data_IF_768090929105
#
_entry.id   IF_768090929105
#
_cell.length_a   1.000
_cell.length_b   1.000
_cell.length_c   1.000
_cell.angle_alpha   90.00
_cell.angle_beta   90.00
_cell.angle_gamma   90.00
#
_symmetry.space_group_name_H-M   'P 1'
#
loop_
_entity.id
_entity.type
_entity.pdbx_description
1 polymer ?
#
# COMPACT_ATOMS: atom_id res chain seq x y z
N UNK A 1 21.53 6.72 1.37
CA UNK A 1 20.32 6.95 0.55
C UNK A 1 20.22 8.02 -0.96
N UNK A 2 19.31 8.05 -1.47
CA UNK A 2 19.09 9.36 -2.78
C UNK A 2 19.31 10.63 -2.34
N UNK A 3 20.52 11.25 -2.55
CA UNK A 3 20.73 12.77 -2.20
C UNK A 3 20.17 13.51 -3.00
N UNK A 4 18.67 13.08 -3.59
CA UNK A 4 17.81 14.65 -3.96
C UNK A 4 16.22 14.10 -3.14
N UNK A 5 16.40 13.14 -2.11
CA UNK A 5 14.99 13.05 -1.28
C UNK A 5 15.39 13.24 -0.09
N UNK A 6 14.40 14.02 0.59
CA UNK A 6 14.65 14.18 2.26
C UNK A 6 14.81 13.05 3.26
N UNK A 7 15.52 12.97 4.21
CA UNK A 7 15.41 11.91 5.00
C UNK A 7 14.84 11.52 5.86
N UNK A 8 14.11 10.02 5.61
CA UNK A 8 13.26 9.70 6.71
C UNK A 8 12.02 10.19 6.93
N UNK A 9 11.37 10.60 5.63
CA UNK A 9 9.89 11.18 5.00
C UNK A 9 9.42 10.10 4.41
N UNK A 10 9.64 8.82 3.86
CA UNK A 10 9.11 7.91 3.05
C UNK A 10 7.78 7.77 3.68
N UNK A 11 7.40 7.92 4.59
CA UNK A 11 6.35 7.60 5.36
C UNK A 11 5.24 8.30 4.98
N UNK A 12 5.83 9.60 5.05
CA UNK A 12 5.09 11.05 3.86
C UNK A 12 5.02 11.11 2.69
N UNK A 13 5.81 10.43 1.80
CA UNK A 13 5.68 10.23 0.49
C UNK A 13 4.55 9.15 -0.14
N UNK A 14 4.57 7.90 0.80
CA UNK A 14 3.51 7.45 0.59
C UNK A 14 1.75 7.99 1.04
N UNK A 15 1.62 8.49 2.08
CA UNK A 15 0.51 8.76 2.18
C UNK A 15 0.51 10.46 1.45
N UNK A 16 1.28 11.36 0.67
CA UNK A 16 1.36 12.10 -0.32
C UNK A 16 0.69 11.85 -1.46
N UNK A 17 1.29 10.50 -2.20
CA UNK A 17 1.05 9.66 -2.66
C UNK A 17 -0.43 9.64 -2.96
N UNK A 18 -0.93 8.79 -2.31
CA UNK A 18 -2.44 8.41 -2.13
C UNK A 18 -3.58 10.01 -1.73
N UNK A 19 -2.59 11.08 -1.33
CA UNK A 19 -3.31 12.29 -1.19
C UNK A 19 -3.71 13.10 -2.77
N UNK A 20 -2.89 12.84 -3.51
CA UNK A 20 -2.34 13.21 -4.74
C UNK A 20 -3.37 12.65 -5.71
N UNK A 21 -3.39 11.68 -5.32
CA UNK A 21 -4.31 10.25 -6.30
C UNK A 21 -5.71 10.71 -6.51
N UNK A 22 -6.22 11.01 -4.32
CA UNK A 22 -7.51 11.76 -4.40
C UNK A 22 -7.65 12.85 -4.93
N UNK A 23 -7.03 13.86 -4.75
CA UNK A 23 -7.53 15.13 -5.88
C UNK A 23 -7.48 15.01 -7.04
N UNK A 24 -6.64 14.58 -7.65
CA UNK A 24 -6.53 13.68 -9.42
C UNK A 24 -8.22 13.14 -9.50
N UNK A 25 -8.33 12.82 -8.64
CA UNK A 25 -9.88 11.29 -9.00
C UNK A 25 -8.59 10.50 -10.02
N UNK A 26 -7.40 9.52 -9.99
CA UNK A 26 -7.04 8.78 -10.57
C UNK A 26 -7.33 7.50 -10.27
N UNK A 27 -7.62 7.13 -9.09
CA UNK A 27 -8.01 6.07 -8.17
C UNK A 27 -7.53 4.90 -8.40
N UNK A 28 -6.11 5.48 -8.38
CA UNK A 28 -4.87 3.97 -8.35
C UNK A 28 -4.62 3.76 -7.31
N UNK A 29 -3.66 4.68 -6.61
CA UNK A 29 -3.51 4.55 -5.19
C UNK A 29 -4.00 3.85 -4.33
N UNK A 30 -3.82 2.33 -3.57
CA UNK A 30 -4.84 2.21 -2.42
C UNK A 30 -4.51 3.22 -1.41
N UNK A 31 -5.72 3.19 -0.47
CA UNK A 31 -6.02 4.67 0.66
C UNK A 31 -4.53 4.27 1.60
N UNK A 32 -3.59 5.37 1.09
CA UNK A 32 -2.49 5.08 2.20
C UNK A 32 -2.69 6.45 2.93
N UNK A 33 -2.39 6.53 4.79
CA UNK A 33 -2.48 7.28 5.49
C UNK A 33 -1.62 7.32 6.52
N UNK A 34 -0.81 8.48 7.28
CA UNK A 34 0.00 8.57 8.29
C UNK A 34 -0.66 8.11 9.71
N UNK A 35 -0.23 7.12 10.14
CA UNK A 35 -1.30 6.34 11.94
C UNK A 35 -0.25 6.05 12.70
N UNK A 36 -0.42 5.74 13.98
CA UNK A 36 0.31 5.31 14.99
C UNK A 36 0.15 4.07 15.72
N UNK A 37 0.65 3.27 15.57
CA UNK A 37 0.76 2.00 15.64
C UNK A 37 1.78 1.40 16.58
N UNK A 38 0.84 0.56 17.50
CA UNK A 38 2.45 -0.59 18.32
C UNK A 38 1.71 -1.97 17.96
N UNK A 39 2.92 -2.74 17.95
CA UNK A 39 2.82 -4.28 17.69
C UNK A 39 4.08 -4.68 18.47
N UNK A 40 3.64 -5.79 19.04
CA UNK A 40 5.36 -6.80 19.56
C UNK A 40 6.12 -7.19 18.56
N UNK A 41 5.76 -7.21 17.19
CA UNK A 41 6.52 -7.58 16.22
C UNK A 41 7.59 -6.77 15.53
N UNK A 42 6.71 -5.40 15.62
CA UNK A 42 7.50 -4.30 15.13
C UNK A 42 9.42 -4.20 16.06
N UNK A 43 10.04 -3.86 15.34
CA UNK A 43 11.32 -3.38 15.65
C UNK A 43 11.60 -2.49 16.73
N UNK A 44 11.65 -2.74 18.15
CA UNK A 44 12.16 -1.93 19.05
C UNK A 44 13.45 -1.72 19.68
N UNK A 45 13.97 -1.22 20.49
CA UNK A 45 14.62 -1.11 21.75
C UNK A 45 14.86 -2.00 22.59
N UNK A 46 15.89 -2.63 23.06
CA UNK A 46 15.77 -3.12 24.05
C UNK A 46 15.01 -2.58 25.47
N UNK A 47 15.44 -1.30 25.55
CA UNK A 47 15.08 -0.40 26.73
C UNK A 47 13.68 -0.21 26.07
N UNK A 48 12.81 0.07 25.65
CA UNK A 48 11.90 0.00 24.97
C UNK A 48 10.74 -1.27 25.54
N UNK A 49 11.79 -2.25 25.35
CA UNK A 49 10.72 -3.55 25.54
C UNK A 49 10.77 -4.04 26.92
N UNK A 50 12.00 -3.42 27.49
CA UNK A 50 12.05 -3.76 29.31
C UNK A 50 11.68 -2.56 29.72
N UNK A 51 11.16 -1.36 29.39
CA UNK A 51 10.43 -0.34 29.83
C UNK A 51 8.85 -1.04 30.09
N UNK A 52 8.22 -1.28 28.90
CA UNK A 52 6.81 -2.11 28.73
C UNK A 52 6.25 -3.02 29.19
N UNK A 53 7.77 -3.98 29.65
CA UNK A 53 7.38 -5.35 30.57
C UNK A 53 7.51 -4.44 31.89
N UNK A 54 8.58 -4.06 32.42
CA UNK A 54 8.69 -3.24 33.82
C UNK A 54 7.16 -2.91 34.08
N UNK A 55 6.68 -1.72 33.13
CA UNK A 55 5.62 -0.93 33.49
C UNK A 55 4.37 -2.24 33.58
N UNK A 56 4.22 -2.75 32.72
CA UNK A 56 3.19 -3.74 32.98
C UNK A 56 2.96 -5.29 34.21
N UNK A 57 4.17 -5.72 34.54
CA UNK A 57 4.64 -6.29 35.54
C UNK A 57 4.46 -5.46 37.27
N UNK A 58 4.69 -3.89 36.89
CA UNK A 58 4.31 -3.10 38.15
C UNK A 58 2.53 -2.42 38.39
N UNK A 59 2.02 -2.26 36.93
CA UNK A 59 0.74 -2.36 36.91
C UNK A 59 0.12 -3.48 37.51
N UNK A 60 0.35 -4.66 37.09
CA UNK A 60 0.04 -6.11 37.52
C UNK A 60 -0.01 -6.16 39.26
N UNK A 61 1.04 -5.92 39.33
CA UNK A 61 1.82 -6.20 40.91
C UNK A 61 0.64 -5.48 41.96
N UNK A 62 1.16 -3.89 41.55
CA UNK A 62 0.69 -2.73 42.32
C UNK A 62 -0.04 -1.77 41.80
N UNK A 63 -1.36 -2.23 41.71
CA UNK A 63 -2.23 -1.22 40.80
C UNK A 63 -2.39 0.43 41.41
N UNK A 64 -2.04 0.43 42.88
CA UNK A 64 -2.05 2.17 42.82
C UNK A 64 -1.13 2.35 42.19
N UNK A 65 0.21 2.12 41.46
CA UNK A 65 1.67 2.64 40.90
C UNK A 65 1.10 2.86 39.31
N UNK A 66 0.27 1.28 39.48
CA UNK A 66 -0.28 1.13 37.42
C UNK A 66 -1.15 2.56 37.06
N UNK A 67 -1.56 2.90 38.06
CA UNK A 67 -2.44 3.93 37.78
C UNK A 67 -1.92 5.58 37.34
N UNK A 68 -0.48 5.77 37.70
CA UNK A 68 0.15 6.86 37.54
C UNK A 68 0.78 7.08 36.42
N UNK A 69 0.89 5.38 35.91
CA UNK A 69 1.36 5.10 34.01
C UNK A 69 0.34 5.59 33.14
N UNK A 70 0.42 6.78 32.40
CA UNK A 70 -0.14 7.14 31.37
C UNK A 70 0.07 6.33 29.99
N UNK A 71 1.03 5.43 30.07
CA UNK A 71 0.41 4.07 29.18
C UNK A 71 1.72 3.29 29.74
N UNK A 72 0.89 1.98 29.36
CA UNK A 72 1.30 0.39 29.66
C UNK A 72 1.41 -0.24 28.17
N UNK A 73 2.37 -0.94 27.81
CA UNK A 73 2.71 -1.12 26.73
C UNK A 73 4.15 -0.53 26.03
N UNK A 74 4.21 -0.67 24.41
CA UNK A 74 5.47 -0.45 23.88
C UNK A 74 4.77 0.84 22.87
N UNK A 75 5.69 1.93 22.57
CA UNK A 75 5.36 3.03 22.38
C UNK A 75 4.83 3.13 21.08
N UNK A 76 3.68 3.75 20.38
CA UNK A 76 3.21 3.69 19.12
C UNK A 76 4.19 4.61 18.02
N UNK A 77 4.50 3.65 16.72
CA UNK A 77 5.20 3.88 16.25
C UNK A 77 4.68 4.95 14.92
N UNK A 78 5.05 5.98 14.69
CA UNK A 78 4.08 6.52 13.42
C UNK A 78 4.93 6.14 11.64
N UNK A 79 3.99 5.77 10.94
CA UNK A 79 4.47 5.32 9.87
C UNK A 79 2.80 5.46 8.82
N UNK A 80 3.46 5.42 7.41
CA UNK A 80 2.37 4.83 6.65
C UNK A 80 1.71 3.39 6.59
N UNK A 81 0.02 3.62 6.47
CA UNK A 81 -0.83 2.53 6.23
C UNK A 81 -1.60 2.36 5.54
N UNK A 82 -0.95 1.05 4.01
CA UNK A 82 -2.15 1.38 3.24
C UNK A 82 -2.79 0.34 2.95
N UNK A 83 -4.04 0.75 2.40
CA UNK A 83 -4.67 -0.55 2.28
C UNK A 83 -4.60 -1.65 1.20
N UNK A 84 -4.21 -2.86 1.84
CA UNK A 84 -4.12 -4.19 0.79
C UNK A 84 -5.23 -4.30 -0.02
N UNK A 85 -4.38 -4.64 -1.43
CA UNK A 85 -5.51 -5.10 -2.29
C UNK A 85 -5.55 -6.61 -2.86
N UNK A 86 -6.49 -7.40 -2.85
CA UNK A 86 -6.69 -8.75 -3.47
C UNK A 86 -7.07 -8.89 -4.85
N UNK A 87 -6.22 -9.82 -5.07
CA UNK A 87 -6.06 -10.60 -6.52
C UNK A 87 -5.79 -9.48 -7.61
N UNK A 88 -4.19 -8.73 -6.93
CA UNK A 88 -3.30 -8.08 -7.81
C UNK A 88 -1.93 -9.04 -8.06
N UNK A 89 -1.34 -8.62 -9.36
CA UNK A 89 0.09 -9.33 -9.44
C UNK A 89 0.68 -7.92 -9.98
N UNK A 90 2.05 -8.32 -10.05
CA UNK A 90 3.24 -7.39 -9.92
C UNK A 90 2.94 -7.13 -11.58
N UNK A 91 2.67 -6.31 -12.68
CA UNK A 91 2.81 -5.59 -13.48
C UNK A 91 3.84 -6.58 -14.71
N UNK A 92 5.04 -6.53 -14.12
CA UNK A 92 5.72 -7.54 -14.54
C UNK A 92 5.56 -8.88 -15.47
N UNK A 93 4.65 -9.47 -13.92
CA UNK A 93 4.17 -10.68 -14.86
C UNK A 93 2.85 -10.91 -16.02
N UNK A 94 2.18 -9.81 -15.91
CA UNK A 94 0.74 -9.73 -16.53
C UNK A 94 1.45 -8.89 -17.84
N UNK A 95 2.12 -8.07 -18.07
CA UNK A 95 2.90 -7.27 -19.31
C UNK A 95 4.01 -8.76 -20.13
N UNK A 96 4.30 -9.62 -19.48
CA UNK A 96 4.79 -10.60 -20.24
C UNK A 96 4.05 -11.76 -20.79
N UNK A 97 2.78 -11.78 -19.94
CA UNK A 97 1.84 -12.51 -20.38
C UNK A 97 1.34 -12.24 -22.03
N UNK A 98 0.93 -10.91 -21.72
CA UNK A 98 0.09 -9.73 -22.84
C UNK A 98 1.11 -9.83 -24.37
N UNK A 99 2.48 -10.28 -23.61
CA UNK A 99 3.29 -10.44 -25.10
C UNK A 99 2.82 -11.70 -26.21
N UNK A 100 2.81 -13.09 -25.17
CA UNK A 100 2.43 -13.74 -25.94
C UNK A 100 0.84 -13.98 -26.02
N UNK A 101 0.01 -13.55 -25.04
CA UNK A 101 -1.64 -13.72 -25.00
C UNK A 101 -1.61 -11.94 -25.18
N UNK A 102 -2.21 -11.69 -26.46
CA UNK A 102 -2.41 -10.12 -26.48
C UNK A 102 -3.80 -10.01 -25.99
N UNK A 103 -4.35 -8.90 -25.22
CA UNK A 103 -5.32 -8.60 -24.65
C UNK A 103 -6.36 -8.16 -25.83
N UNK A 104 -7.56 -8.76 -26.01
CA UNK A 104 -8.78 -8.33 -26.65
C UNK A 104 -8.88 -6.50 -27.08
N UNK A 105 -8.94 -6.01 -27.64
CA UNK A 105 -9.17 -4.63 -28.06
C UNK A 105 -9.57 -3.42 -27.08
N UNK A 106 -11.08 -3.59 -26.41
CA UNK A 106 -11.66 -2.96 -25.00
C UNK A 106 -10.91 -3.13 -24.49
N UNK A 107 -10.38 -4.25 -23.88
CA UNK A 107 -9.68 -4.35 -22.58
C UNK A 107 -8.07 -3.28 -22.65
N UNK A 108 -7.17 -3.60 -24.12
CA UNK A 108 -6.16 -2.86 -24.18
C UNK A 108 -6.53 -1.44 -23.99
N UNK A 109 -7.74 -0.82 -24.20
CA UNK A 109 -8.37 0.34 -24.13
C UNK A 109 -8.33 0.84 -22.44
N UNK A 110 -8.78 -0.06 -22.25
CA UNK A 110 -9.04 0.56 -20.62
C UNK A 110 -7.99 0.48 -19.78
N UNK A 111 -6.56 -0.58 -20.37
CA UNK A 111 -5.12 -0.78 -19.74
C UNK A 111 -4.80 0.41 -20.02
N UNK A 112 -4.55 1.25 -21.09
CA UNK A 112 -4.17 2.29 -21.46
C UNK A 112 -4.78 3.40 -20.67
N UNK A 113 -5.78 3.48 -20.51
CA UNK A 113 -6.93 4.75 -19.86
C UNK A 113 -6.05 4.70 -18.01
N UNK A 114 -5.93 3.30 -17.57
CA UNK A 114 -5.21 3.23 -16.19
C UNK A 114 -4.12 3.55 -16.22
N UNK A 115 -2.89 2.87 -17.27
CA UNK A 115 -1.89 3.50 -17.13
C UNK A 115 -1.26 4.80 -17.98
N UNK A 116 -2.38 5.39 -18.43
CA UNK A 116 -2.32 7.32 -18.48
C UNK A 116 -2.25 7.68 -17.02
N UNK A 117 -3.08 7.36 -15.88
CA UNK A 117 -3.26 7.77 -14.98
C UNK A 117 -2.04 7.68 -14.28
N UNK A 118 -1.28 5.79 -14.11
CA UNK A 118 -0.31 6.04 -13.59
C UNK A 118 1.17 7.09 -14.34
N UNK A 119 0.93 7.03 -15.07
CA UNK A 119 2.21 7.60 -15.61
C UNK A 119 2.04 9.66 -15.05
N UNK A 120 0.55 10.02 -15.16
CA UNK A 120 0.29 11.24 -14.43
C UNK A 120 0.65 11.68 -13.00
N UNK A 121 0.54 10.33 -12.32
CA UNK A 121 0.82 10.01 -10.77
C UNK A 121 2.06 10.69 -10.77
N UNK A 122 3.15 9.75 -11.57
CA UNK A 122 4.24 9.29 -11.00
C UNK A 122 5.16 10.55 -11.64
N UNK A 123 4.48 11.06 -12.62
CA UNK A 123 4.99 12.57 -13.02
C UNK A 123 5.48 13.55 -12.54
N UNK A 124 3.67 13.99 -11.52
CA UNK A 124 3.45 15.04 -10.64
C UNK A 124 3.91 14.87 -9.41
N UNK A 125 4.22 13.34 -9.10
CA UNK A 125 4.87 13.39 -7.91
C UNK A 125 6.80 12.59 -7.76
N UNK A 126 7.32 13.21 -9.12
CA UNK A 126 8.20 13.11 -9.38
C UNK A 126 8.67 11.79 -8.77
N UNK A 127 8.03 10.76 -9.01
CA UNK A 127 8.51 9.56 -8.29
C UNK A 127 9.72 8.81 -8.93
N UNK A 128 10.81 8.68 -8.00
CA UNK A 128 12.37 8.04 -8.48
C UNK A 128 12.13 6.60 -8.56
N UNK A 129 11.36 5.95 -8.19
CA UNK A 129 11.61 4.41 -7.81
C UNK A 129 10.74 3.23 -8.53
N UNK A 130 9.94 3.61 -9.88
CA UNK A 130 8.80 3.05 -10.34
C UNK A 130 9.29 2.25 -11.22
N UNK A 131 9.31 0.58 -10.60
CA UNK A 131 9.76 -0.41 -11.34
C UNK A 131 8.75 -0.79 -11.93
N UNK A 132 8.10 -2.10 -13.05
CA UNK A 132 7.60 -2.42 -13.12
C UNK A 132 6.94 -4.00 -12.40
N UNK A 133 7.85 -4.12 -11.09
CA UNK A 133 7.97 -4.91 -9.69
C UNK A 133 6.75 -3.91 -8.73
N UNK A 134 6.88 -2.42 -8.63
CA UNK A 134 6.02 -1.67 -7.81
C UNK A 134 4.74 -1.11 -8.18
N UNK A 135 3.93 -1.55 -9.08
CA UNK A 135 2.73 -1.63 -9.38
C UNK A 135 2.12 -2.99 -9.94
N UNK A 136 1.00 -3.24 -9.64
CA UNK A 136 0.18 -4.26 -9.41
C UNK A 136 -0.91 -4.01 -10.78
N UNK A 137 -1.02 -5.18 -11.41
CA UNK A 137 -2.30 -5.28 -11.98
C UNK A 137 -3.46 -6.68 -11.58
N UNK A 138 -4.51 -6.24 -11.70
CA UNK A 138 -5.79 -7.16 -11.59
C UNK A 138 -6.23 -7.37 -12.87
N UNK A 139 -6.26 -8.64 -13.34
CA UNK A 139 -7.20 -8.39 -14.51
C UNK A 139 -8.05 -9.77 -14.17
N UNK A 140 -8.97 -9.34 -14.87
CA UNK A 140 -10.58 -10.79 -14.65
C UNK A 140 -10.31 -11.27 -16.17
N UNK A 141 -10.23 -12.07 -16.56
CA UNK A 141 -11.20 -13.11 -17.67
C UNK A 141 -12.39 -13.21 -17.46
N UNK A 142 -13.54 -13.40 -18.71
CA UNK A 142 -14.84 -13.49 -18.46
C UNK A 142 -14.47 -15.26 -18.05
N UNK A 143 -15.52 -15.19 -16.97
CA UNK A 143 -15.50 -16.85 -16.95
C UNK A 143 -15.99 -17.50 -17.89
N UNK A 144 -14.85 -19.00 -18.38
CA UNK A 144 -15.27 -19.92 -19.75
C UNK A 144 -16.47 -20.78 -18.95
N UNK A 145 -16.57 -20.98 -18.24
CA UNK A 145 -17.40 -22.51 -17.12
C UNK A 145 -18.17 -22.01 -16.29
N UNK A 146 -19.16 -20.97 -16.55
CA UNK A 146 -20.22 -20.52 -15.05
C UNK A 146 -21.33 -21.03 -15.86
N UNK A 147 -22.50 -21.42 -14.89
CA UNK A 147 -23.87 -22.20 -15.15
C UNK A 147 -24.53 -20.70 -16.00
N UNK A 148 -25.23 -21.38 -16.96
CA UNK A 148 -26.24 -20.47 -17.92
C UNK A 148 -26.91 -19.53 -17.41
N UNK A 149 -26.93 -19.21 -15.98
CA UNK A 149 -27.67 -17.76 -15.34
C UNK A 149 -27.25 -17.02 -14.74
N UNK A 150 -26.21 -17.18 -14.84
CA UNK A 150 -25.26 -15.57 -13.90
C UNK A 150 -24.78 -14.67 -15.66
N UNK A 151 -25.34 -13.20 -15.17
CA UNK A 151 -24.99 -12.38 -16.12
C UNK A 151 -23.24 -12.77 -16.16
N UNK A 152 -22.74 -12.10 -17.61
CA UNK A 152 -21.13 -12.71 -18.04
C UNK A 152 -20.78 -11.71 -17.03
N UNK A 153 -19.26 -11.92 -16.44
CA UNK A 153 -18.77 -10.79 -15.73
C UNK A 153 -17.93 -10.03 -16.87
N UNK A 154 -17.94 -8.62 -16.80
CA UNK A 154 -17.18 -7.88 -17.97
C UNK A 154 -15.81 -8.14 -17.82
N UNK A 155 -15.15 -7.90 -18.99
CA UNK A 155 -13.79 -8.18 -18.84
C UNK A 155 -13.32 -7.26 -17.76
N UNK A 156 -12.66 -7.22 -16.75
CA UNK A 156 -12.28 -5.90 -15.81
C UNK A 156 -10.53 -5.86 -16.02
N UNK A 157 -9.52 -5.01 -16.04
CA UNK A 157 -8.28 -4.68 -15.61
C UNK A 157 -8.18 -3.62 -14.73
N UNK A 158 -7.67 -3.66 -13.60
CA UNK A 158 -7.49 -2.35 -13.26
C UNK A 158 -5.88 -2.42 -12.47
N UNK A 159 -5.24 -1.13 -12.40
CA UNK A 159 -4.34 -1.36 -11.95
C UNK A 159 -4.46 -0.60 -10.55
N UNK A 160 -3.03 -0.83 -9.72
CA UNK A 160 -2.64 -0.44 -8.16
C UNK A 160 -1.46 0.10 -8.51
N UNK A 161 -1.21 1.26 -7.47
CA UNK A 161 0.38 2.08 -7.46
C UNK A 161 0.40 1.68 -6.16
N UNK A 162 1.56 1.04 -5.67
CA UNK A 162 2.46 0.81 -4.24
C UNK A 162 3.35 1.18 -4.57
N UNK A 163 4.13 1.15 -2.90
CA UNK A 163 5.61 1.44 -3.03
C UNK A 163 6.04 2.82 -3.65
N UNK A 164 5.33 3.68 -3.43
CA UNK A 164 5.42 5.17 -3.65
C UNK A 164 6.52 6.01 -2.25
N UNK A 165 7.21 5.61 -1.97
CA UNK A 165 7.90 5.55 -0.31
C UNK A 165 9.16 6.51 -0.89
N UNK A 166 9.42 7.16 -2.55
CA UNK A 166 10.73 7.33 -2.77
C UNK A 166 9.99 8.64 -3.86
N UNK A 167 9.35 9.04 -3.71
CA UNK A 167 8.75 10.88 -4.46
C UNK A 167 9.37 11.86 -3.93
#
# INVERSE_FOLDING_TARGET
>A
GRSCLVPNQGYLSEAGASLVDQKLQLNIVPKTKVVKLASETFNYTALDRAKSRTKKNVSERFPKFGRRFHRIGLPPKVGSFQMFVDEYKDAEFWLRRFESEPMPEVVQRQFQLQFERLVVLDYIIRNTDRGNDNWLIKYVKPDANKKEWSPPRPHEIKLAAIDNGLA
#
